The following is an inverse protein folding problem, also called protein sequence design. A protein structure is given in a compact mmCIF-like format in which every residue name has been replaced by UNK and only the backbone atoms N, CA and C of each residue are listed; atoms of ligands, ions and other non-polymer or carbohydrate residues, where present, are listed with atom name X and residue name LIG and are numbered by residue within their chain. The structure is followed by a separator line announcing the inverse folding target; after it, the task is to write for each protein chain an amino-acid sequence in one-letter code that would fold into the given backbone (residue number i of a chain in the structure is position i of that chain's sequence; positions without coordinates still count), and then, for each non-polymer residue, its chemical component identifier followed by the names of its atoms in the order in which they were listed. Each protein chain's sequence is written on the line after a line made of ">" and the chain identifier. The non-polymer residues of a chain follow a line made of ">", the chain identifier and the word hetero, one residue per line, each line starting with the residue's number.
data_IF_141402225896
#
_entry.id   IF_141402225896
#
_cell.length_a   1.000
_cell.length_b   1.000
_cell.length_c   1.000
_cell.angle_alpha   90.00
_cell.angle_beta   90.00
_cell.angle_gamma   90.00
#
_symmetry.space_group_name_H-M   'P 1'
#
loop_
_entity.id
_entity.type
_entity.pdbx_description
1 polymer ?
#
# COMPACT_ATOMS: atom_id res chain seq x y z
N UNK A 1 4.08 10.22 -9.75
CA UNK A 1 4.22 9.51 -10.88
C UNK A 1 4.11 10.25 -12.09
N UNK A 2 4.98 10.66 -12.74
CA UNK A 2 4.67 11.73 -14.11
C UNK A 2 3.79 11.03 -14.84
N UNK A 3 4.10 10.04 -15.32
CA UNK A 3 2.92 9.52 -16.18
C UNK A 3 1.77 9.19 -16.09
N UNK A 4 1.43 8.31 -14.67
CA UNK A 4 -0.37 8.96 -13.93
C UNK A 4 -0.60 10.49 -13.93
N UNK A 5 0.24 11.43 -13.07
CA UNK A 5 -0.22 12.61 -13.60
C UNK A 5 -0.54 13.19 -14.66
N UNK A 6 0.19 12.40 -15.76
CA UNK A 6 -0.18 12.99 -17.08
C UNK A 6 -1.67 13.36 -17.77
N UNK A 7 -1.96 12.17 -17.19
CA UNK A 7 -3.92 12.23 -17.79
C UNK A 7 -4.64 12.35 -16.29
N UNK A 8 -5.47 13.48 -16.21
CA UNK A 8 -6.87 13.46 -14.98
C UNK A 8 -7.50 12.31 -14.87
N UNK A 9 -7.57 11.78 -15.92
CA UNK A 9 -8.83 10.68 -15.59
C UNK A 9 -8.40 9.01 -15.76
N UNK A 10 -7.18 9.04 -15.97
CA UNK A 10 -6.73 7.56 -15.57
C UNK A 10 -6.89 6.97 -14.21
N UNK A 11 -6.97 7.38 -13.16
CA UNK A 11 -7.52 7.01 -11.53
C UNK A 11 -9.31 7.04 -11.44
N UNK A 12 -9.77 7.41 -12.85
CA UNK A 12 -11.23 7.42 -12.39
C UNK A 12 -11.91 7.15 -13.19
N UNK A 13 -11.34 6.84 -14.38
CA UNK A 13 -12.37 6.21 -16.10
C UNK A 13 -11.69 5.45 -16.24
N UNK A 14 -12.86 4.34 -16.03
CA UNK A 14 -12.32 2.81 -16.62
C UNK A 14 -12.22 2.62 -18.29
N UNK A 15 -12.23 3.41 -19.05
CA UNK A 15 -11.86 3.54 -20.49
C UNK A 15 -10.58 4.29 -20.58
N UNK A 16 -10.45 5.17 -19.79
CA UNK A 16 -9.10 5.58 -19.65
C UNK A 16 -8.38 4.67 -19.29
N UNK A 17 -8.40 3.82 -17.67
CA UNK A 17 -7.16 3.41 -18.27
C UNK A 17 -7.27 2.23 -19.08
N UNK A 18 -8.53 1.52 -19.30
CA UNK A 18 -8.52 0.32 -19.97
C UNK A 18 -7.02 0.92 -21.76
N UNK A 19 -7.44 1.98 -22.20
CA UNK A 19 -6.71 2.91 -23.38
C UNK A 19 -4.95 2.28 -22.49
N UNK A 20 -4.65 3.01 -21.43
CA UNK A 20 -3.44 3.00 -20.83
C UNK A 20 -2.91 1.77 -20.32
N UNK A 21 -3.66 0.83 -20.24
CA UNK A 21 -3.25 -0.73 -20.16
C UNK A 21 -3.18 -1.53 -21.14
N UNK A 22 -3.91 -0.83 -22.41
CA UNK A 22 -3.74 -1.35 -23.77
C UNK A 22 -2.28 -1.22 -24.45
N UNK A 23 -2.19 0.20 -23.93
CA UNK A 23 -0.94 0.94 -24.54
C UNK A 23 0.41 0.01 -23.63
N UNK A 24 0.50 -0.45 -22.30
CA UNK A 24 1.50 -1.19 -22.03
C UNK A 24 1.32 -2.53 -22.18
N UNK A 25 0.50 -3.22 -22.59
CA UNK A 25 0.28 -4.67 -22.88
C UNK A 25 0.84 -4.32 -24.15
N UNK A 26 0.75 -3.95 -25.52
CA UNK A 26 1.10 -3.62 -26.50
C UNK A 26 3.03 -3.48 -26.41
N UNK A 27 3.09 -2.67 -25.69
CA UNK A 27 4.67 -2.58 -25.24
C UNK A 27 5.78 -3.55 -24.95
N UNK A 28 4.76 -4.34 -24.40
CA UNK A 28 5.02 -6.05 -23.70
C UNK A 28 5.32 -6.75 -24.92
N UNK A 29 4.37 -6.88 -25.45
CA UNK A 29 4.27 -7.98 -26.49
C UNK A 29 5.32 -7.43 -27.43
N UNK A 30 5.48 -6.13 -27.77
CA UNK A 30 6.85 -5.43 -28.85
C UNK A 30 8.18 -6.31 -28.38
N UNK A 31 8.12 -6.15 -26.81
CA UNK A 31 9.77 -6.33 -26.18
C UNK A 31 9.66 -8.41 -26.12
N UNK A 32 8.68 -8.44 -25.12
CA UNK A 32 9.02 -10.17 -25.26
C UNK A 32 8.86 -11.00 -26.27
N UNK A 33 9.68 -11.65 -27.42
CA UNK A 33 9.71 -12.45 -28.39
C UNK A 33 8.33 -13.43 -28.41
N UNK A 34 8.67 -14.70 -27.01
CA UNK A 34 7.51 -15.85 -27.27
C UNK A 34 6.06 -14.43 -26.59
N UNK A 35 4.82 -14.96 -27.77
CA UNK A 35 3.55 -14.26 -27.63
C UNK A 35 3.10 -14.88 -26.50
N UNK A 36 3.27 -16.34 -25.98
CA UNK A 36 2.55 -16.61 -24.54
C UNK A 36 3.08 -16.59 -23.87
N UNK A 37 4.57 -16.26 -23.33
CA UNK A 37 5.09 -15.22 -22.62
C UNK A 37 4.67 -13.61 -22.20
N UNK A 38 4.60 -13.38 -23.27
CA UNK A 38 4.37 -11.56 -23.35
C UNK A 38 2.58 -11.85 -23.07
N UNK A 39 2.08 -12.76 -23.48
CA UNK A 39 0.45 -12.69 -22.44
C UNK A 39 0.45 -13.50 -20.81
N UNK A 40 1.10 -13.71 -20.56
CA UNK A 40 1.28 -14.19 -19.22
C UNK A 40 2.14 -12.86 -18.26
N UNK A 41 2.71 -12.36 -18.94
CA UNK A 41 3.66 -11.16 -18.09
C UNK A 41 2.70 -10.14 -18.59
N UNK A 42 1.46 -9.19 -19.16
CA UNK A 42 0.24 -8.95 -19.38
C UNK A 42 0.10 -8.54 -18.14
N UNK A 43 -0.11 -7.64 -17.43
CA UNK A 43 -1.16 -7.63 -15.83
C UNK A 43 -2.70 -7.32 -16.32
N UNK A 44 -3.42 -8.11 -15.36
CA UNK A 44 -4.65 -8.49 -15.92
C UNK A 44 -5.58 -7.01 -15.03
N UNK A 45 -4.89 -6.05 -14.05
CA UNK A 45 -5.76 -5.67 -13.29
C UNK A 45 -5.76 -4.08 -13.50
N UNK A 46 -6.87 -3.24 -13.12
CA UNK A 46 -6.48 -1.79 -13.71
C UNK A 46 -5.32 -1.26 -12.94
N UNK A 47 -4.82 -0.30 -14.08
CA UNK A 47 -3.26 0.04 -13.91
C UNK A 47 -3.65 1.50 -12.76
N UNK A 48 -2.36 1.08 -11.97
CA UNK A 48 -2.31 2.03 -10.65
C UNK A 48 -3.10 1.45 -9.16
N UNK A 49 -3.75 0.61 -9.34
CA UNK A 49 -4.31 -0.31 -8.69
C UNK A 49 -3.24 -0.93 -7.51
N UNK A 50 -2.39 -1.07 -8.14
CA UNK A 50 -0.84 -1.56 -7.42
C UNK A 50 0.29 -0.30 -7.99
N UNK A 51 1.51 -0.27 -7.33
CA UNK A 51 2.39 0.82 -7.79
C UNK A 51 2.97 0.62 -9.15
N UNK A 52 3.30 1.63 -9.81
CA UNK A 52 3.72 0.98 -11.10
C UNK A 52 5.37 1.50 -11.01
N UNK A 53 5.92 0.33 -11.24
CA UNK A 53 7.08 0.19 -11.51
C UNK A 53 8.03 0.97 -12.96
N UNK A 54 9.42 1.55 -12.72
CA UNK A 54 10.18 1.81 -14.28
C UNK A 54 10.77 0.55 -14.31
N UNK A 55 10.69 0.07 -15.01
CA UNK A 55 11.78 -1.06 -15.83
C UNK A 55 12.78 -0.79 -16.39
N UNK A 56 13.61 -1.62 -16.23
CA UNK A 56 15.32 -1.51 -16.99
C UNK A 56 15.56 -2.78 -17.79
N UNK A 57 15.03 -3.50 -18.47
CA UNK A 57 15.67 -4.62 -19.37
C UNK A 57 14.99 -6.14 -18.49
N UNK A 58 13.86 -5.49 -17.66
CA UNK A 58 12.78 -6.78 -16.55
C UNK A 58 12.29 -7.27 -17.97
N UNK A 59 11.17 -6.79 -18.78
CA UNK A 59 10.68 -7.73 -20.13
C UNK A 59 12.09 -8.44 -20.94
N UNK A 60 12.66 -7.78 -21.01
CA UNK A 60 13.99 -8.44 -22.65
C UNK A 60 14.25 -9.75 -21.32
N UNK A 61 14.76 -9.65 -20.34
CA UNK A 61 14.64 -11.13 -19.53
C UNK A 61 14.72 -12.04 -19.95
N UNK A 62 12.87 -11.68 -19.97
CA UNK A 62 12.41 -13.39 -20.39
C UNK A 62 12.58 -13.88 -22.47
N UNK A 63 13.19 -13.16 -22.80
CA UNK A 63 14.00 -13.27 -24.44
C UNK A 63 14.92 -14.24 -24.18
N UNK A 64 15.75 -14.31 -23.28
CA UNK A 64 17.13 -14.96 -22.60
C UNK A 64 16.77 -16.78 -22.52
N UNK A 65 17.39 -17.64 -23.12
CA UNK A 65 17.38 -18.96 -23.29
C UNK A 65 17.52 -19.48 -21.59
N UNK A 66 18.14 -19.22 -20.59
CA UNK A 66 18.41 -19.42 -19.54
C UNK A 66 17.23 -18.86 -18.36
N UNK A 67 15.78 -18.49 -19.04
CA UNK A 67 14.72 -17.72 -18.34
C UNK A 67 13.53 -18.11 -18.70
N UNK A 68 12.71 -18.68 -17.47
CA UNK A 68 12.01 -19.75 -17.75
C UNK A 68 10.61 -18.97 -16.79
N UNK A 69 9.44 -18.58 -17.13
CA UNK A 69 8.60 -18.26 -16.48
C UNK A 69 7.71 -18.97 -16.60
N UNK A 70 6.69 -19.31 -15.06
CA UNK A 70 6.33 -20.77 -14.83
C UNK A 70 4.99 -20.02 -13.76
N UNK A 71 4.11 -20.26 -14.46
CA UNK A 71 2.46 -19.56 -13.73
C UNK A 71 2.28 -19.93 -13.25
N UNK A 72 2.16 -19.51 -11.38
CA UNK A 72 2.01 -20.89 -10.33
C UNK A 72 0.26 -20.80 -10.30
N UNK A 73 -0.59 -20.47 -10.83
CA UNK A 73 -2.08 -19.89 -10.60
C UNK A 73 -2.51 -21.29 -11.47
N UNK A 74 -1.63 -21.77 -12.67
CA UNK A 74 -1.75 -22.42 -13.63
C UNK A 74 -1.34 -24.09 -12.98
N UNK A 75 -0.01 -23.66 -12.50
CA UNK A 75 0.98 -24.38 -12.31
C UNK A 75 0.77 -24.45 -10.38
N UNK A 76 0.47 -24.95 -9.47
CA UNK A 76 0.48 -24.72 -7.85
C UNK A 76 1.45 -25.29 -7.51
N UNK A 77 2.51 -24.65 -6.82
CA UNK A 77 3.40 -25.04 -6.37
C UNK A 77 3.04 -26.06 -5.42
N UNK A 78 3.53 -27.43 -5.40
CA UNK A 78 2.82 -28.41 -4.55
C UNK A 78 4.01 -28.88 -2.84
N UNK A 79 4.96 -28.80 -3.35
CA UNK A 79 6.29 -28.89 -1.94
C UNK A 79 7.72 -28.34 -2.61
N UNK A 80 8.54 -28.01 -1.59
CA UNK A 80 9.84 -27.34 -2.19
C UNK A 80 10.75 -28.74 -1.42
N UNK A 81 11.31 -29.18 -2.09
CA UNK A 81 12.14 -30.19 -2.04
C UNK A 81 13.58 -30.02 -1.91
N UNK A 82 14.53 -31.25 -1.31
CA UNK A 82 15.86 -30.24 -0.74
C UNK A 82 16.85 -30.22 -1.39
N UNK A 83 16.22 -30.52 -3.15
CA UNK A 83 17.24 -29.95 -4.44
C UNK A 83 16.31 -28.79 -5.18
N UNK A 84 15.46 -28.11 -4.76
CA UNK A 84 14.33 -27.23 -5.72
C UNK A 84 13.00 -27.13 -5.16
N UNK A 85 11.96 -27.33 -6.28
CA UNK A 85 10.28 -27.17 -5.67
C UNK A 85 9.90 -28.66 -6.76
N UNK A 86 8.64 -28.66 -6.46
CA UNK A 86 7.71 -29.85 -7.28
C UNK A 86 6.45 -28.68 -7.68
N UNK A 87 5.84 -28.73 -8.74
CA UNK A 87 4.35 -27.96 -9.33
C UNK A 87 3.53 -29.20 -9.62
N UNK A 88 2.09 -28.54 -9.77
CA UNK A 88 1.27 -29.63 -10.38
C UNK A 88 1.88 -30.42 -11.63
N UNK A 89 3.06 -29.73 -12.37
CA UNK A 89 3.13 -31.02 -13.54
C UNK A 89 4.76 -30.93 -14.02
N UNK A 90 5.34 -30.04 -12.97
CA UNK A 90 6.89 -30.53 -13.27
C UNK A 90 7.64 -30.38 -11.84
N UNK A 91 8.92 -30.97 -11.63
CA UNK A 91 10.19 -30.57 -10.75
C UNK A 91 10.74 -29.40 -11.22
N UNK A 92 11.75 -28.83 -10.58
CA UNK A 92 12.26 -27.36 -10.78
C UNK A 92 13.65 -27.75 -9.72
N UNK A 93 14.71 -27.98 -10.33
CA UNK A 93 16.18 -27.73 -8.84
C UNK A 93 16.83 -26.67 -9.37
N UNK A 94 16.77 -26.31 -8.27
CA UNK A 94 17.61 -24.88 -8.32
C UNK A 94 18.81 -25.09 -6.99
N UNK A 95 20.24 -24.10 -7.52
CA UNK A 95 20.79 -23.47 -6.16
C UNK A 95 20.41 -23.12 -5.19
N UNK A 96 20.05 -21.98 -5.37
CA UNK A 96 18.84 -21.08 -5.16
C UNK A 96 17.74 -21.07 -5.06
N UNK A 97 16.44 -20.76 -3.97
CA UNK A 97 15.51 -20.14 -4.32
C UNK A 97 15.55 -19.11 -3.45
N UNK A 98 14.48 -18.00 -4.09
CA UNK A 98 13.96 -16.55 -3.80
C UNK A 98 12.84 -16.50 -3.93
N UNK A 99 12.67 -16.04 -2.23
CA UNK A 99 11.24 -15.90 -1.85
C UNK A 99 10.86 -14.59 -2.12
N UNK A 100 10.21 -14.10 -3.20
CA UNK A 100 10.06 -12.65 -3.11
C UNK A 100 8.22 -12.46 -2.89
N UNK A 101 7.92 -13.04 -1.71
CA UNK A 101 6.66 -12.98 -1.14
C UNK A 101 5.62 -11.89 -0.91
N UNK A 102 6.62 -10.43 -1.11
CA UNK A 102 5.85 -9.67 -0.36
C UNK A 102 5.71 -9.30 0.95
N UNK A 103 5.09 -8.49 1.40
CA UNK A 103 5.32 -8.00 2.78
C UNK A 103 3.33 -7.71 3.62
N UNK A 104 3.40 -7.66 4.68
CA UNK A 104 1.98 -6.92 5.63
C UNK A 104 2.19 -5.69 5.38
N UNK A 105 2.03 -4.76 4.59
CA UNK A 105 2.55 -3.80 4.11
C UNK A 105 1.48 -3.14 5.15
N UNK A 106 1.87 -1.44 5.53
CA UNK A 106 1.11 -0.35 6.57
C UNK A 106 0.69 -0.77 8.04
N UNK A 107 0.20 -1.98 8.33
CA UNK A 107 0.15 -2.39 9.22
C UNK A 107 0.86 -3.39 10.04
N UNK A 108 1.62 -3.87 9.33
CA UNK A 108 1.70 -5.10 9.94
C UNK A 108 3.51 -5.25 11.13
N UNK A 109 4.00 -4.74 10.78
CA UNK A 109 4.77 -4.06 11.58
C UNK A 109 4.54 -3.69 12.42
N UNK A 110 3.49 -3.07 12.68
CA UNK A 110 2.88 -2.18 14.27
C UNK A 110 2.12 -3.23 14.70
N UNK A 111 1.24 -3.95 14.41
CA UNK A 111 1.04 -5.38 14.66
C UNK A 111 1.31 -6.28 15.68
N UNK A 112 2.77 -7.04 14.93
CA UNK A 112 4.05 -7.72 15.56
C UNK A 112 4.37 -6.48 16.63
N UNK A 113 4.26 -5.62 17.34
CA UNK A 113 4.47 -4.94 18.26
C UNK A 113 3.71 -4.99 19.04
N UNK A 114 3.67 -5.49 20.74
CA UNK A 114 2.92 -5.90 21.66
C UNK A 114 2.69 -4.34 22.07
N UNK A 115 1.58 -3.29 21.58
CA UNK A 115 1.66 -2.11 21.79
C UNK A 115 0.15 -2.00 22.42
N UNK A 116 0.41 -1.70 23.95
CA UNK A 116 -0.59 -1.35 24.75
C UNK A 116 -1.17 -0.17 25.02
N UNK A 117 -1.94 0.10 24.97
CA UNK A 117 -2.80 1.40 25.03
C UNK A 117 -3.38 1.87 26.82
N UNK A 118 -4.28 2.64 27.14
CA UNK A 118 -4.95 3.66 28.21
C UNK A 118 -6.04 1.61 28.36
N UNK A 119 -6.01 1.53 30.01
CA UNK A 119 -7.12 0.69 30.27
C UNK A 119 -6.93 -0.83 29.25
N UNK A 120 -5.43 -1.50 29.13
CA UNK A 120 -5.12 -2.63 28.67
C UNK A 120 -5.48 -3.00 27.58
N UNK A 121 -6.24 -1.88 26.46
CA UNK A 121 -6.23 -2.09 25.32
C UNK A 121 -5.28 -2.33 24.09
N UNK A 122 -4.94 -3.41 23.15
CA UNK A 122 -3.81 -3.72 22.56
C UNK A 122 -4.12 -2.94 21.08
N UNK A 123 -3.03 -2.40 20.05
CA UNK A 123 -3.35 -1.94 19.09
C UNK A 123 -4.14 -3.00 18.01
N UNK A 124 -3.41 -4.61 18.28
CA UNK A 124 -4.89 -5.75 17.49
C UNK A 124 -5.67 -5.88 17.92
N UNK A 125 -6.32 -5.84 19.47
CA UNK A 125 -7.88 -5.28 19.40
C UNK A 125 -8.53 -3.72 19.02
N UNK A 126 -7.39 -2.70 18.86
CA UNK A 126 -8.07 -1.84 18.43
C UNK A 126 -8.36 -1.45 16.51
N UNK A 127 -7.39 -2.06 16.38
CA UNK A 127 -7.28 -2.65 14.59
C UNK A 127 -8.09 -4.01 13.96
N UNK A 128 -8.86 -4.27 14.66
CA UNK A 128 -9.41 -5.97 14.91
C UNK A 128 -10.44 -5.98 13.37
N UNK A 129 -10.86 -4.81 13.22
CA UNK A 129 -11.90 -4.28 12.11
C UNK A 129 -11.16 -3.60 11.05
N UNK A 130 -9.56 -3.14 11.55
CA UNK A 130 -9.18 -2.42 10.37
C UNK A 130 -8.49 -0.99 11.05
N UNK A 131 -7.91 -0.04 10.04
CA UNK A 131 -6.25 0.26 11.03
C UNK A 131 -7.55 1.90 11.12
N UNK A 132 -7.63 1.99 12.47
CA UNK A 132 -8.55 3.47 13.08
C UNK A 132 -7.53 4.32 13.51
N UNK A 133 -6.98 5.37 12.80
CA UNK A 133 -6.52 6.40 13.68
C UNK A 133 -6.69 7.87 12.92
N UNK A 134 -5.99 8.87 13.55
CA UNK A 134 -6.43 10.17 13.09
C UNK A 134 -5.09 10.42 11.92
N UNK A 135 -4.96 11.00 11.50
CA UNK A 135 -4.37 11.75 9.89
C UNK A 135 -3.38 10.40 9.85
N UNK A 136 -3.13 9.64 10.39
CA UNK A 136 -2.37 8.71 10.36
C UNK A 136 -0.83 8.76 11.17
N UNK A 137 -1.31 9.68 12.32
CA UNK A 137 -0.30 10.25 13.11
C UNK A 137 -0.49 9.76 14.80
N UNK A 138 -2.32 9.42 14.84
CA UNK A 138 -2.27 9.22 16.51
C UNK A 138 -3.48 8.52 16.26
N UNK A 139 -3.75 7.77 17.73
CA UNK A 139 -4.56 6.82 17.90
C UNK A 139 -5.46 7.01 19.34
N UNK A 140 -6.95 7.00 19.26
CA UNK A 140 -7.64 7.04 20.43
C UNK A 140 -7.44 6.09 21.62
N UNK A 141 -7.45 6.18 22.69
CA UNK A 141 -7.27 5.35 23.44
C UNK A 141 -5.58 4.71 23.76
N UNK A 142 -4.56 5.40 22.88
CA UNK A 142 -3.06 5.45 23.18
C UNK A 142 -2.77 7.01 23.15
N UNK A 143 -2.54 7.25 24.19
CA UNK A 143 -1.78 9.07 24.81
C UNK A 143 -0.56 8.82 24.15
N UNK A 144 0.03 9.88 23.61
CA UNK A 144 0.97 10.03 23.03
C UNK A 144 1.50 9.11 22.27
N UNK A 145 1.42 8.26 21.76
CA UNK A 145 1.87 7.34 20.73
C UNK A 145 1.27 8.08 18.99
N UNK A 146 2.28 8.17 18.61
CA UNK A 146 2.69 8.48 17.12
C UNK A 146 3.18 7.64 16.66
N UNK A 147 2.68 7.82 15.19
CA UNK A 147 2.88 6.62 14.14
C UNK A 147 3.32 8.16 12.48
N UNK A 148 4.46 7.27 12.09
CA UNK A 148 4.98 8.61 10.94
C UNK A 148 4.56 7.50 9.75
N UNK A 149 3.65 8.48 9.02
CA UNK A 149 3.23 6.89 7.76
C UNK A 149 2.61 6.45 7.82
N UNK A 150 2.26 6.63 9.44
CA UNK A 150 0.72 5.36 9.30
C UNK A 150 -0.27 5.20 8.52
N UNK A 151 -1.16 4.60 8.63
CA UNK A 151 -2.39 3.93 7.89
C UNK A 151 -3.29 5.68 7.96
N UNK A 152 -4.07 6.10 7.01
CA UNK A 152 -4.67 7.18 6.66
C UNK A 152 -3.81 8.60 6.54
N UNK A 153 -2.86 8.01 6.48
CA UNK A 153 -1.77 9.25 6.04
C UNK A 153 -1.18 9.36 4.68
N UNK A 154 -0.90 10.31 3.88
CA UNK A 154 -0.82 10.04 2.39
C UNK A 154 0.45 8.77 1.90
N UNK A 155 1.47 8.54 2.93
CA UNK A 155 2.13 7.36 2.85
C UNK A 155 2.96 7.12 1.52
N UNK A 156 2.43 5.90 0.80
CA UNK A 156 2.98 5.15 -0.37
C UNK A 156 2.37 6.53 -2.05
N UNK A 157 1.37 7.20 -1.61
CA UNK A 157 0.58 7.92 -2.61
C UNK A 157 1.48 8.95 -2.66
N UNK A 158 2.31 9.61 -1.72
CA UNK A 158 3.39 10.66 -1.93
C UNK A 158 4.75 10.44 -2.05
N UNK A 159 5.72 11.30 -2.06
CA UNK A 159 7.16 11.37 -1.55
C UNK A 159 7.14 11.13 0.03
N UNK A 160 7.38 9.88 0.53
CA UNK A 160 7.50 9.82 1.36
C UNK A 160 8.86 10.18 2.74
N UNK A 161 9.69 10.62 2.15
CA UNK A 161 10.73 11.24 2.94
C UNK A 161 10.18 13.18 3.51
N UNK A 162 9.35 13.46 2.28
CA UNK A 162 8.59 14.78 2.35
C UNK A 162 7.47 14.85 3.17
N UNK A 163 6.57 13.70 3.31
CA UNK A 163 5.44 13.26 4.19
C UNK A 163 6.11 13.09 6.22
N UNK A 164 7.34 12.41 5.07
CA UNK A 164 7.92 12.34 6.92
C UNK A 164 8.24 13.44 8.13
N UNK A 165 8.73 14.72 6.92
CA UNK A 165 9.29 15.71 7.38
C UNK A 165 7.95 16.45 8.04
N UNK A 166 6.87 16.32 7.40
CA UNK A 166 5.74 17.43 7.35
C UNK A 166 5.39 16.85 8.80
N UNK A 167 5.39 15.19 8.91
CA UNK A 167 5.22 14.07 10.13
C UNK A 167 5.80 14.52 10.98
N UNK A 168 7.17 14.46 11.24
CA UNK A 168 7.98 15.16 12.23
C UNK A 168 7.67 16.95 13.05
N UNK A 169 7.65 17.50 11.95
CA UNK A 169 7.53 19.17 12.32
C UNK A 169 6.31 19.25 13.17
N UNK A 170 4.97 18.45 12.55
CA UNK A 170 3.89 18.62 13.32
C UNK A 170 3.55 17.90 14.81
N UNK A 171 4.74 16.82 14.98
CA UNK A 171 4.48 16.23 16.20
C UNK A 171 5.49 17.29 16.97
N UNK A 172 6.28 17.40 16.19
CA UNK A 172 7.15 18.50 17.51
C UNK A 172 6.80 19.37 17.80
N UNK A 173 5.91 20.25 16.58
CA UNK A 173 5.25 21.62 17.64
C UNK A 173 4.07 21.11 18.67
N UNK A 174 3.48 19.95 18.21
CA UNK A 174 2.28 19.77 19.40
C UNK A 174 3.23 19.16 20.47
N UNK A 175 4.14 18.90 20.11
CA UNK A 175 4.77 18.57 22.00
C UNK A 175 5.35 19.96 22.55
N UNK A 176 5.78 20.70 21.63
CA UNK A 176 6.18 21.94 22.44
C UNK A 176 5.42 22.87 23.06
N UNK A 177 3.51 22.98 21.99
CA UNK A 177 2.61 23.31 22.43
C UNK A 177 2.25 22.79 24.20
N UNK A 178 2.03 21.30 24.17
CA UNK A 178 2.45 20.72 25.16
C UNK A 178 2.56 21.20 26.33
N UNK A 179 3.92 21.09 26.07
CA UNK A 179 4.97 21.59 27.15
C UNK A 179 4.64 23.07 27.60
N UNK A 180 4.12 23.95 26.73
CA UNK A 180 3.94 25.35 26.70
C UNK A 180 2.79 25.48 27.81
N UNK A 181 1.72 24.48 27.29
CA UNK A 181 0.76 24.77 27.94
C UNK A 181 0.18 23.40 29.25
N UNK A 182 1.75 22.69 29.60
CA UNK A 182 1.48 22.25 31.05
C UNK A 182 0.68 20.91 31.43
N UNK A 183 0.41 20.49 29.52
CA UNK A 183 -0.31 19.33 28.62
C UNK A 183 0.15 18.31 29.09
N UNK A 184 -0.39 17.11 29.39
CA UNK A 184 0.73 15.76 29.94
C UNK A 184 0.57 14.58 28.43
N UNK A 185 -0.74 14.77 28.30
CA UNK A 185 -1.73 13.41 27.40
C UNK A 185 -1.99 13.99 26.04
N UNK A 186 -1.95 13.98 24.75
CA UNK A 186 -2.36 14.05 24.02
C UNK A 186 -3.15 12.63 23.00
N UNK A 187 -4.13 12.73 22.54
CA UNK A 187 -4.45 11.68 22.14
C UNK A 187 -5.91 12.08 21.26
N UNK A 188 -6.08 11.27 19.68
CA UNK A 188 -7.45 11.60 19.18
C UNK A 188 -8.32 11.03 19.78
N UNK A 189 -9.47 12.27 19.58
CA UNK A 189 -11.17 11.57 20.30
C UNK A 189 -11.41 9.96 18.95
N UNK A 190 -12.47 9.05 19.74
CA UNK A 190 -12.95 8.33 19.14
C UNK A 190 -13.55 8.85 17.78
N UNK A 191 -14.16 9.90 17.66
CA UNK A 191 -15.10 10.24 16.48
C UNK A 191 -13.96 10.76 15.37
N UNK A 192 -12.43 11.49 15.97
CA UNK A 192 -11.83 11.74 15.03
C UNK A 192 -11.48 10.58 14.07
N UNK A 193 -11.16 9.74 15.03
CA UNK A 193 -10.49 8.43 14.59
C UNK A 193 -11.32 7.75 12.77
N UNK A 194 -12.64 7.57 13.76
CA UNK A 194 -13.90 7.25 12.85
C UNK A 194 -14.23 8.18 11.39
N UNK A 195 -14.16 9.36 11.88
CA UNK A 195 -14.46 10.91 10.63
C UNK A 195 -13.33 10.67 9.83
N UNK A 196 -12.23 10.24 10.08
CA UNK A 196 -11.15 10.43 9.45
C UNK A 196 -10.73 9.10 8.00
N UNK A 197 -11.24 7.92 8.93
CA UNK A 197 -11.15 7.07 8.45
C UNK A 197 -12.21 6.95 6.95
N UNK A 198 -13.55 6.93 7.30
CA UNK A 198 -14.53 7.60 6.83
C UNK A 198 -14.40 8.31 5.27
N UNK A 199 -13.49 9.82 5.56
CA UNK A 199 -13.00 10.62 4.51
C UNK A 199 -11.90 10.12 3.57
N UNK A 200 -10.98 8.99 4.39
CA UNK A 200 -9.94 8.29 3.61
C UNK A 200 -10.46 7.69 2.34
N UNK A 201 -11.59 6.40 3.26
CA UNK A 201 -12.14 5.73 2.45
C UNK A 201 -12.99 6.54 1.32
N UNK A 202 -14.40 7.38 1.63
CA UNK A 202 -14.83 8.17 0.54
C UNK A 202 -13.95 8.93 -0.42
N UNK A 203 -13.37 8.99 -0.35
CA UNK A 203 -12.13 9.96 -1.29
C UNK A 203 -11.76 8.61 -2.31
N UNK A 204 -11.27 7.77 -1.70
CA UNK A 204 -10.55 6.29 -2.64
C UNK A 204 -11.89 5.91 -3.29
N UNK A 205 -13.06 5.43 -2.80
CA UNK A 205 -14.46 5.10 -3.44
C UNK A 205 -14.87 5.90 -4.77
N UNK A 206 -13.87 7.35 -4.90
CA UNK A 206 -14.37 7.97 -6.37
C UNK A 206 -12.90 7.61 -7.09
N UNK A 207 -11.99 6.61 -7.25
CA UNK A 207 -10.91 6.00 -7.50
C UNK A 207 -11.09 4.63 -8.22
N UNK A 208 -10.54 4.49 -8.87
CA UNK A 208 -10.19 3.20 -9.20
C UNK A 208 -9.45 2.10 -8.55
N UNK A 209 -8.86 3.17 -7.40
CA UNK A 209 -7.91 1.85 -6.24
C UNK A 209 -8.73 1.08 -5.33
N UNK A 210 -9.96 1.42 -5.41
CA UNK A 210 -10.53 0.55 -4.54
C UNK A 210 -11.26 -0.62 -5.32
N UNK A 211 -11.00 -0.76 -6.55
CA UNK A 211 -11.60 -1.23 -7.43
C UNK A 211 -10.31 -2.29 -8.10
N UNK A 212 -10.69 -3.55 -8.53
CA UNK A 212 -10.37 -4.92 -9.74
C UNK A 212 -9.21 -5.29 -9.15
N UNK A 213 -8.80 -4.94 -7.89
CA UNK A 213 -7.37 -6.08 -7.67
C UNK A 213 -7.04 -6.30 -6.24
N UNK A 214 -6.59 -7.40 -5.77
CA UNK A 214 -5.77 -7.41 -4.49
C UNK A 214 -4.92 -6.50 -3.95
N UNK A 215 -5.03 -5.24 -4.08
CA UNK A 215 -4.13 -4.34 -3.52
C UNK A 215 -3.62 -4.30 -2.11
N UNK A 216 -2.55 -4.27 -1.71
CA UNK A 216 -2.03 -3.77 -0.10
C UNK A 216 -2.58 -2.47 0.07
N UNK A 217 -2.66 -1.75 -0.62
CA UNK A 217 -3.19 -0.19 -0.40
C UNK A 217 -4.45 -0.23 0.73
N UNK A 218 -5.26 -1.84 0.57
CA UNK A 218 -6.43 -2.14 1.02
C UNK A 218 -6.35 -3.26 2.16
N UNK A 219 -5.24 -3.39 2.36
CA UNK A 219 -4.87 -4.83 3.02
C UNK A 219 -5.22 -5.97 2.38
N UNK A 220 -5.63 -5.94 1.25
CA UNK A 220 -6.42 -7.20 0.52
C UNK A 220 -5.77 -8.34 -0.19
N UNK A 221 -4.33 -8.03 0.31
CA UNK A 221 -3.30 -9.05 0.10
C UNK A 221 -2.82 -10.08 0.56
N UNK A 222 -3.47 -9.83 1.70
CA UNK A 222 -3.26 -10.72 2.99
C UNK A 222 -4.44 -11.04 3.35
N UNK A 223 -4.78 -13.05 3.41
CA UNK A 223 -6.09 -13.68 3.56
C UNK A 223 -6.82 -13.14 5.01
N UNK A 224 -7.91 -13.01 5.05
CA UNK A 224 -8.53 -13.05 6.40
C UNK A 224 -8.85 -11.23 6.80
N UNK A 225 -7.47 -10.55 6.14
CA UNK A 225 -6.99 -8.61 6.68
C UNK A 225 -8.59 -8.04 6.17
N UNK A 226 -8.77 -7.09 7.18
CA UNK A 226 -9.88 -6.19 7.01
C UNK A 226 -9.32 -5.49 5.70
N UNK A 227 -10.63 -5.15 4.86
CA UNK A 227 -10.24 -4.37 3.67
C UNK A 227 -10.32 -2.67 3.77
N UNK A 228 -9.04 -1.93 3.88
CA UNK A 228 -10.04 -0.55 4.13
C UNK A 228 -8.34 0.60 3.36
N UNK A 229 -8.95 1.09 2.58
CA UNK A 229 -8.28 2.06 1.92
C UNK A 229 -7.02 2.57 2.92
N UNK A 230 -5.98 2.30 2.83
CA UNK A 230 -5.09 2.85 3.84
C UNK A 230 -4.12 4.61 3.74
N UNK A 231 -3.61 4.21 2.54
CA UNK A 231 -3.48 5.83 1.79
C UNK A 231 -4.27 7.46 1.84
N UNK A 232 -4.12 8.19 2.49
CA UNK A 232 -5.00 9.22 1.68
C UNK A 232 -3.86 9.68 0.50
N UNK A 233 -5.18 10.45 -0.46
CA UNK A 233 -4.98 10.61 -1.55
C UNK A 233 -5.37 12.26 -1.72
N UNK A 234 -3.92 12.82 -2.20
CA UNK A 234 -4.11 14.08 -1.88
C UNK A 234 -3.08 14.57 -0.85
N UNK A 235 -1.69 14.73 -1.05
CA UNK A 235 -0.46 15.80 -0.19
C UNK A 235 -0.50 17.06 0.15
N UNK A 236 -1.52 17.92 -0.65
CA UNK A 236 -1.37 19.16 -0.44
C UNK A 236 -2.73 19.63 0.94
N UNK A 237 -3.66 18.82 0.08
CA UNK A 237 -4.98 19.05 1.02
C UNK A 237 -4.85 18.23 2.57
N UNK A 238 -3.47 17.01 2.47
CA UNK A 238 -3.62 16.63 3.68
C UNK A 238 -2.72 17.52 4.73
N UNK A 239 -1.55 18.28 4.18
CA UNK A 239 -0.93 19.24 4.71
C UNK A 239 -1.89 20.44 5.22
N UNK A 240 -2.79 20.86 4.62
CA UNK A 240 -3.82 21.83 4.98
C UNK A 240 -4.69 21.52 5.68
N UNK A 241 -5.10 20.21 6.31
CA UNK A 241 -5.99 19.75 6.92
C UNK A 241 -4.66 19.32 8.54
N UNK A 242 -3.93 19.18 8.11
CA UNK A 242 -3.16 19.20 9.78
C UNK A 242 -2.95 20.41 10.08
N UNK A 243 -2.53 21.85 9.22
CA UNK A 243 -2.54 23.13 9.44
C UNK A 243 -3.19 23.70 10.42
N UNK A 244 -5.01 22.78 9.60
CA UNK A 244 -5.98 23.61 10.23
C UNK A 244 -6.43 23.47 12.31
N UNK A 245 -5.87 21.60 11.82
CA UNK A 245 -6.13 21.50 13.45
C UNK A 245 -5.07 21.95 14.22
N UNK A 246 -3.61 22.53 13.87
CA UNK A 246 -2.90 22.47 14.56
C UNK A 246 -3.30 24.59 14.90
N UNK A 247 -4.07 24.72 14.43
CA UNK A 247 -4.56 26.50 14.54
C UNK A 247 -5.60 26.43 15.72
N UNK A 248 -6.46 25.34 15.95
CA UNK A 248 -7.41 25.03 17.06
C UNK A 248 -6.97 24.91 18.36
#
# INVERSE_FOLDING_TARGET
>A
LPFAASFNDLGISQEANSTAVDFIHQKIKQVVKDQSVAEKLCPKTTMGCKRLCVDSDYYKTFNRDNVSLVDINEQPIKTITEHGLSTANAEYRFDSLILATGFDAMTGALLDIKIQGSKTLTLSEHWAEGPLNYLGLMMNGFPNLFTITGPGSPSVLSNMIVAIEQHVDFISDLLIFMRQNGKRNFEATRQAEIDWVQQVNGIAEQTLYTSGCNSWYLGANIPGKPKIFMPYIGYPSYVEKCDEIAAD
#
